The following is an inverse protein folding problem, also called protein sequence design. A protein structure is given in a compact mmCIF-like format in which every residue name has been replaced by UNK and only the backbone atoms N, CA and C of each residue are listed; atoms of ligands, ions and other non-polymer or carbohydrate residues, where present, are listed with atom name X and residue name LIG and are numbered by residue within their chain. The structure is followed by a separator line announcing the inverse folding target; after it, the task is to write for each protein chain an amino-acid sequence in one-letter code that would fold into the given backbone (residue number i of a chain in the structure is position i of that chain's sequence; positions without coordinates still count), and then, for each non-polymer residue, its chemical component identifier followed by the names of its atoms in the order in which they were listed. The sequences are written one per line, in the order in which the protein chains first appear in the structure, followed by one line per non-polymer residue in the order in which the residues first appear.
data_IF_820574987257
#
_entry.id   IF_820574987257
#
_cell.length_a   1.000
_cell.length_b   1.000
_cell.length_c   1.000
_cell.angle_alpha   90.00
_cell.angle_beta   90.00
_cell.angle_gamma   90.00
#
_symmetry.space_group_name_H-M   'P 1'
#
loop_
_entity.id
_entity.type
_entity.pdbx_description
1 polymer ?
#
# COMPACT_ATOMS: atom_id res chain seq x y z
N UNK A 1 23.37 34.99 -56.73
CA UNK A 1 21.81 34.90 -55.85
C UNK A 1 22.03 33.60 -55.43
N UNK A 2 21.89 33.80 -53.65
CA UNK A 2 22.18 32.97 -52.71
C UNK A 2 21.15 32.31 -52.71
N UNK A 3 21.11 31.01 -52.43
CA UNK A 3 20.23 30.30 -51.50
C UNK A 3 20.74 29.67 -50.70
N UNK A 4 20.84 29.99 -49.36
CA UNK A 4 21.13 29.26 -48.39
C UNK A 4 19.82 28.19 -48.04
N UNK A 5 19.85 27.30 -48.28
CA UNK A 5 18.78 26.17 -47.60
C UNK A 5 19.10 26.00 -46.52
N UNK A 6 18.26 26.82 -45.14
CA UNK A 6 17.92 26.43 -44.06
C UNK A 6 17.62 25.12 -43.55
N UNK A 7 18.33 24.11 -42.96
CA UNK A 7 17.80 22.95 -42.80
C UNK A 7 17.29 23.28 -41.28
N UNK A 8 16.22 22.99 -40.81
CA UNK A 8 16.02 23.31 -39.29
C UNK A 8 16.93 22.15 -38.83
N UNK A 9 17.90 22.03 -38.08
CA UNK A 9 18.03 21.35 -37.54
C UNK A 9 17.72 20.12 -36.15
N UNK A 10 16.76 19.46 -36.17
CA UNK A 10 15.91 18.71 -35.41
C UNK A 10 17.10 17.92 -34.68
N UNK A 11 17.78 18.43 -33.92
CA UNK A 11 18.56 17.40 -33.09
C UNK A 11 17.72 16.88 -31.83
N UNK A 12 16.58 15.80 -32.35
CA UNK A 12 15.88 14.66 -31.30
C UNK A 12 17.21 14.22 -30.23
N UNK A 13 17.74 14.92 -29.36
CA UNK A 13 18.18 14.36 -28.06
C UNK A 13 17.44 13.44 -27.18
N UNK A 14 17.61 12.16 -27.96
CA UNK A 14 16.91 10.90 -27.24
C UNK A 14 17.67 10.61 -26.10
N UNK A 15 17.23 11.19 -24.85
CA UNK A 15 17.79 10.95 -23.50
C UNK A 15 17.22 9.43 -23.67
N UNK A 16 17.94 8.35 -23.76
CA UNK A 16 18.05 7.44 -23.83
C UNK A 16 18.76 6.94 -22.35
N UNK A 17 17.71 6.33 -21.91
CA UNK A 17 18.38 6.32 -20.26
C UNK A 17 19.44 4.80 -20.26
N UNK A 18 21.10 5.17 -20.57
CA UNK A 18 21.74 4.71 -20.59
C UNK A 18 22.15 3.25 -19.17
N UNK A 19 21.17 2.38 -19.91
CA UNK A 19 21.15 0.96 -18.69
C UNK A 19 22.17 0.85 -18.66
N UNK A 20 23.15 0.85 -16.85
CA UNK A 20 23.94 0.18 -16.66
C UNK A 20 24.12 -1.14 -15.95
N UNK A 21 24.24 -2.11 -17.02
CA UNK A 21 24.78 -3.03 -17.03
C UNK A 21 26.15 -3.04 -16.27
N UNK A 22 26.03 -3.17 -14.81
CA UNK A 22 26.76 -3.15 -13.89
C UNK A 22 26.55 -4.86 -13.83
N UNK A 23 28.07 -5.65 -14.09
CA UNK A 23 27.92 -7.01 -13.65
C UNK A 23 27.82 -7.07 -12.23
N UNK A 24 26.77 -7.60 -11.52
CA UNK A 24 26.92 -8.09 -10.08
C UNK A 24 27.61 -9.43 -10.37
N UNK A 25 28.64 -9.13 -10.03
CA UNK A 25 29.44 -10.63 -9.47
C UNK A 25 29.03 -11.49 -8.93
N UNK A 26 28.15 -12.72 -8.95
CA UNK A 26 27.99 -13.97 -8.72
C UNK A 26 27.71 -14.21 -7.10
N UNK A 27 26.99 -13.24 -6.63
CA UNK A 27 26.83 -13.61 -4.93
C UNK A 27 25.41 -15.06 -5.32
N UNK A 28 26.23 -15.98 -4.50
CA UNK A 28 24.73 -17.20 -4.90
C UNK A 28 23.83 -16.45 -4.19
N UNK A 29 22.59 -16.42 -5.26
CA UNK A 29 21.26 -16.42 -4.71
C UNK A 29 20.97 -17.55 -3.99
N UNK A 30 20.78 -17.10 -2.98
CA UNK A 30 20.11 -17.27 -1.64
C UNK A 30 18.65 -18.13 -2.19
N UNK A 31 18.50 -19.00 -2.23
CA UNK A 31 16.69 -19.27 -2.85
C UNK A 31 16.11 -18.31 -2.50
N UNK A 32 15.25 -17.34 -3.23
CA UNK A 32 14.60 -16.51 -2.87
C UNK A 32 13.39 -17.09 -2.70
N UNK A 33 12.86 -17.54 -1.23
CA UNK A 33 11.73 -18.28 -0.42
C UNK A 33 10.38 -17.87 -1.78
N UNK A 34 9.85 -18.53 -2.36
CA UNK A 34 8.68 -18.27 -2.99
C UNK A 34 7.70 -17.16 -2.10
N UNK A 35 7.59 -15.74 -1.79
CA UNK A 35 7.31 -15.00 -1.14
C UNK A 35 5.41 -15.30 -1.77
N UNK A 36 4.87 -15.41 -0.53
CA UNK A 36 3.39 -15.68 -0.53
C UNK A 36 3.20 -14.47 -1.47
N UNK A 37 2.00 -14.43 -2.66
CA UNK A 37 1.60 -12.69 -2.82
C UNK A 37 0.90 -12.30 -2.08
N UNK A 38 1.98 -10.96 -1.74
CA UNK A 38 0.90 -9.88 -0.90
C UNK A 38 -0.37 -10.13 -0.74
N UNK A 39 -1.39 -10.00 -2.02
CA UNK A 39 -2.83 -9.98 -2.14
C UNK A 39 -3.06 -10.89 -2.57
N UNK A 40 -4.09 -11.77 -1.84
CA UNK A 40 -4.75 -13.15 -2.41
C UNK A 40 -5.09 -13.34 -3.82
N UNK A 41 -4.17 -14.43 -4.11
CA UNK A 41 -4.67 -14.48 -5.75
C UNK A 41 -6.03 -15.01 -6.41
N UNK A 42 -6.75 -14.04 -7.25
CA UNK A 42 -8.16 -14.03 -7.49
C UNK A 42 -9.40 -13.45 -6.88
N UNK A 43 -8.71 -12.35 -5.93
CA UNK A 43 -9.45 -11.53 -5.22
C UNK A 43 -9.51 -10.30 -5.62
N UNK A 44 -10.61 -9.27 -6.21
CA UNK A 44 -10.42 -8.68 -6.75
C UNK A 44 -10.69 -7.35 -5.46
N UNK A 45 -9.55 -6.48 -4.67
CA UNK A 45 -9.63 -5.31 -3.68
C UNK A 45 -9.84 -4.34 -3.75
N UNK A 46 -11.42 -3.63 -3.02
CA UNK A 46 -11.90 -2.34 -3.68
C UNK A 46 -11.29 -1.66 -3.59
N UNK A 47 -9.78 -1.02 -2.60
CA UNK A 47 -8.61 -0.15 -2.54
C UNK A 47 -7.68 -0.11 -3.52
N UNK A 48 -8.13 -1.20 -4.67
CA UNK A 48 -7.37 -1.26 -6.03
C UNK A 48 -8.11 -0.91 -7.08
N UNK A 49 -9.34 0.00 -6.96
CA UNK A 49 -9.78 0.24 -8.28
C UNK A 49 -10.20 1.64 -7.91
N UNK A 50 -9.27 2.39 -9.00
CA UNK A 50 -9.32 3.54 -8.77
C UNK A 50 -10.86 4.50 -8.89
N UNK A 51 -10.93 5.83 -7.87
CA UNK A 51 -12.06 6.23 -7.05
C UNK A 51 -12.99 6.38 -8.54
N UNK A 52 -12.80 6.89 -9.20
CA UNK A 52 -13.69 7.59 -10.64
C UNK A 52 -14.45 5.79 -11.18
N UNK A 53 -13.99 4.87 -10.74
CA UNK A 53 -14.36 3.62 -11.44
C UNK A 53 -15.42 2.97 -10.28
N UNK A 54 -15.13 3.40 -9.11
CA UNK A 54 -15.79 2.44 -7.95
C UNK A 54 -17.60 2.37 -8.08
N UNK A 55 -18.15 1.51 -7.68
CA UNK A 55 -19.70 1.60 -8.05
C UNK A 55 -19.92 1.90 -6.17
N UNK A 56 -21.37 2.75 -5.65
CA UNK A 56 -21.28 2.72 -4.89
C UNK A 56 -21.52 1.70 -3.75
N UNK A 57 -21.67 -0.07 -3.81
CA UNK A 57 -21.56 -0.77 -3.02
C UNK A 57 -19.84 -1.35 -2.93
N UNK A 58 -19.07 -0.34 -3.65
CA UNK A 58 -17.31 -0.53 -3.12
C UNK A 58 -17.40 0.35 -3.08
N UNK A 59 -17.94 1.73 -2.92
CA UNK A 59 -17.64 3.19 -2.28
C UNK A 59 -18.02 2.62 -0.42
N UNK A 60 -19.13 1.99 -0.49
CA UNK A 60 -19.51 1.63 1.23
C UNK A 60 -18.85 0.71 1.80
N UNK A 61 -18.44 -0.37 0.56
CA UNK A 61 -16.95 -1.15 1.37
C UNK A 61 -16.08 -0.75 2.05
N UNK A 62 -15.29 0.66 1.03
CA UNK A 62 -14.22 0.52 1.66
C UNK A 62 -14.55 1.82 2.58
N UNK A 63 -15.63 2.29 2.86
CA UNK A 63 -15.88 3.56 4.16
C UNK A 63 -16.15 2.64 5.60
N UNK A 64 -17.02 1.52 5.18
CA UNK A 64 -17.27 0.40 5.97
C UNK A 64 -15.51 -0.08 6.58
N UNK A 65 -14.67 -0.46 5.81
CA UNK A 65 -13.33 -1.17 5.96
C UNK A 65 -12.58 -0.22 6.24
N UNK A 66 -12.53 1.33 6.34
CA UNK A 66 -11.77 2.28 7.19
C UNK A 66 -12.32 2.55 8.28
N UNK A 67 -13.76 2.25 8.39
CA UNK A 67 -14.66 2.75 9.60
C UNK A 67 -13.55 1.64 11.00
N UNK A 68 -13.79 0.08 10.20
CA UNK A 68 -14.02 -1.03 11.12
C UNK A 68 -12.35 -1.02 11.21
N UNK A 69 -11.60 -0.74 10.67
CA UNK A 69 -10.15 -0.86 10.96
C UNK A 69 -9.80 0.22 12.03
N UNK A 70 -9.98 1.77 11.32
CA UNK A 70 -9.71 2.89 12.62
C UNK A 70 -10.27 2.50 14.00
N UNK A 71 -11.26 2.15 14.18
CA UNK A 71 -12.36 2.13 15.37
C UNK A 71 -11.30 0.65 16.14
N UNK A 72 -11.21 -0.28 15.33
CA UNK A 72 -10.49 -1.47 15.99
C UNK A 72 -8.79 -1.56 16.02
N UNK A 73 -8.05 -0.67 15.55
CA UNK A 73 -6.46 -0.69 15.36
C UNK A 73 -6.15 0.16 16.69
N UNK A 74 -5.43 -0.85 17.39
CA UNK A 74 -4.69 0.31 18.80
C UNK A 74 -3.13 0.19 18.49
N UNK A 75 -2.47 0.44 19.49
CA UNK A 75 -0.93 0.31 20.25
C UNK A 75 -1.12 -0.37 21.16
N UNK A 76 -0.09 -1.35 21.23
CA UNK A 76 0.05 -1.83 22.71
C UNK A 76 1.57 -1.86 22.61
N UNK A 77 2.22 -1.44 23.73
CA UNK A 77 3.59 -1.63 23.79
C UNK A 77 4.58 -1.33 22.06
N UNK A 78 3.73 -0.17 22.10
CA UNK A 78 4.43 0.47 20.68
C UNK A 78 4.32 -0.68 19.33
N UNK A 79 3.51 -1.41 19.22
CA UNK A 79 3.06 -1.67 18.23
C UNK A 79 1.64 -1.96 17.63
N UNK A 80 1.65 -2.23 16.50
CA UNK A 80 -0.06 -2.19 16.28
C UNK A 80 -0.47 -3.37 16.22
N UNK A 81 -1.70 -3.70 17.13
CA UNK A 81 -2.85 -4.68 17.02
C UNK A 81 -4.18 -4.39 16.74
N UNK A 82 -4.87 -5.30 15.79
CA UNK A 82 -6.26 -5.06 16.13
C UNK A 82 -6.82 -6.06 16.50
N UNK A 83 -8.42 -5.48 17.10
CA UNK A 83 -8.53 -5.93 18.28
C UNK A 83 -9.74 -7.03 18.21
N UNK A 84 -10.18 -6.93 16.72
CA UNK A 84 -11.03 -8.00 16.27
C UNK A 84 -10.76 -9.07 15.76
N UNK A 85 -11.16 -10.16 16.56
CA UNK A 85 -10.64 -11.81 15.43
C UNK A 85 -11.73 -11.94 13.53
N UNK A 86 -11.26 -12.72 13.59
CA UNK A 86 -11.49 -13.06 12.06
C UNK A 86 -13.24 -13.11 11.96
N UNK A 87 -13.74 -13.98 13.11
CA UNK A 87 -14.85 -14.38 13.36
C UNK A 87 -15.74 -12.67 13.50
N UNK A 88 -15.24 -12.06 14.42
CA UNK A 88 -16.25 -10.80 14.63
C UNK A 88 -16.30 -9.58 13.16
N UNK A 89 -14.35 -10.05 12.54
CA UNK A 89 -15.03 -9.28 11.30
C UNK A 89 -15.45 -9.22 9.99
N UNK A 90 -15.66 -10.72 10.03
CA UNK A 90 -16.29 -11.30 9.07
C UNK A 90 -17.96 -11.10 9.45
N UNK A 91 -18.55 -11.28 10.86
CA UNK A 91 -19.69 -10.76 11.03
C UNK A 91 -20.11 -9.42 10.92
N UNK A 92 -19.25 -8.70 11.05
CA UNK A 92 -19.54 -7.33 10.67
C UNK A 92 -19.86 -7.09 8.82
N UNK A 93 -20.11 -8.15 8.67
CA UNK A 93 -20.19 -8.22 6.83
C UNK A 93 -19.30 -7.98 6.04
N UNK A 94 -17.68 -8.54 6.10
CA UNK A 94 -16.79 -7.80 5.42
C UNK A 94 -15.97 -9.18 5.02
N UNK A 95 -15.57 -9.35 3.75
CA UNK A 95 -14.85 -10.46 3.28
C UNK A 95 -13.71 -10.48 4.05
N UNK A 96 -13.29 -12.26 4.62
CA UNK A 96 -12.14 -12.86 5.06
C UNK A 96 -11.10 -12.34 4.48
N UNK A 97 -10.80 -11.92 3.00
CA UNK A 97 -9.94 -11.59 2.60
C UNK A 97 -9.00 -9.90 3.32
N UNK A 98 -10.35 -9.30 3.38
CA UNK A 98 -9.19 -7.92 4.12
C UNK A 98 -9.08 -8.74 5.84
N UNK A 99 -9.19 -9.05 6.40
CA UNK A 99 -9.06 -9.97 7.47
C UNK A 99 -7.47 -9.75 7.45
N UNK A 100 -7.14 -11.52 6.28
CA UNK A 100 -5.99 -11.61 6.20
C UNK A 100 -5.18 -10.77 5.62
N UNK A 101 -5.70 -9.39 4.61
CA UNK A 101 -4.77 -8.16 4.92
C UNK A 101 -4.34 -7.61 5.41
N UNK A 102 -4.92 -7.46 6.44
CA UNK A 102 -4.88 -6.79 7.81
C UNK A 102 -3.49 -7.22 8.70
N UNK A 103 -4.01 -8.47 8.95
CA UNK A 103 -3.00 -9.69 9.57
C UNK A 103 -1.84 -9.14 8.95
N UNK A 104 -1.55 -9.49 7.64
CA UNK A 104 -0.66 -9.17 6.96
C UNK A 104 0.29 -7.72 7.00
N UNK A 105 -0.15 -6.81 7.01
CA UNK A 105 -0.06 -5.62 7.41
C UNK A 105 0.60 -4.66 8.73
N UNK A 106 -0.31 -5.56 9.82
CA UNK A 106 -0.13 -5.44 10.99
C UNK A 106 1.70 -6.40 11.42
N UNK A 107 1.79 -7.32 10.26
CA UNK A 107 2.99 -8.04 10.98
C UNK A 107 3.87 -6.98 10.26
N UNK A 108 4.06 -6.72 8.55
CA UNK A 108 4.84 -5.77 7.88
C UNK A 108 5.25 -4.38 8.59
N UNK A 109 3.70 -3.59 9.35
CA UNK A 109 4.04 -2.37 10.31
C UNK A 109 5.03 -2.58 11.28
N UNK A 110 4.42 -3.44 12.09
CA UNK A 110 5.52 -3.89 13.35
C UNK A 110 6.96 -4.01 12.95
N UNK A 111 6.96 -4.67 11.82
CA UNK A 111 8.95 -5.16 11.45
C UNK A 111 9.21 -3.62 11.48
N UNK A 112 8.37 -2.76 10.43
CA UNK A 112 8.88 -1.60 9.52
C UNK A 112 9.30 -0.60 11.35
N UNK A 113 8.41 -0.65 12.04
CA UNK A 113 8.13 0.42 13.09
C UNK A 113 9.16 -0.08 13.62
N UNK A 114 9.84 -1.53 14.51
CA UNK A 114 11.30 -1.93 14.94
C UNK A 114 12.23 -1.50 14.52
N UNK A 115 11.92 -1.80 13.01
CA UNK A 115 13.86 -1.31 12.18
C UNK A 115 14.12 -0.24 11.90
N UNK A 116 13.01 1.10 12.20
CA UNK A 116 12.96 2.22 11.67
C UNK A 116 13.04 2.96 13.31
N UNK A 117 13.51 2.53 14.69
CA UNK A 117 13.46 2.67 15.55
C UNK A 117 12.28 4.16 16.20
N UNK A 118 11.26 3.65 15.52
CA UNK A 118 9.75 4.12 15.68
C UNK A 118 9.71 4.60 16.66
N UNK A 119 9.39 4.90 18.02
CA UNK A 119 9.30 5.23 19.47
C UNK A 119 7.64 5.32 19.82
N UNK A 120 7.00 6.42 19.11
CA UNK A 120 5.92 6.85 19.22
C UNK A 120 4.75 6.96 19.03
N UNK A 121 4.26 5.37 18.63
CA UNK A 121 3.59 4.72 17.91
C UNK A 121 1.80 5.06 17.89
N UNK A 122 1.76 5.60 19.51
CA UNK A 122 0.30 5.65 19.84
C UNK A 122 -0.12 6.91 19.24
N UNK A 123 1.09 7.97 19.60
CA UNK A 123 0.68 9.58 18.75
C UNK A 123 0.34 9.31 17.26
N UNK A 124 1.05 8.56 16.98
CA UNK A 124 1.16 9.00 14.97
C UNK A 124 -0.55 7.79 14.95
N UNK A 125 -0.68 6.82 15.20
CA UNK A 125 -1.98 6.05 15.17
C UNK A 125 -2.88 7.18 15.82
N UNK A 126 -2.59 7.89 16.88
CA UNK A 126 -4.05 8.71 17.38
C UNK A 126 -4.26 9.83 16.19
N UNK A 127 -2.66 10.77 15.54
CA UNK A 127 -3.52 11.42 14.46
C UNK A 127 -3.87 10.98 12.73
N UNK A 128 -3.33 9.83 12.79
CA UNK A 128 -3.71 9.06 12.09
C UNK A 128 -5.62 9.05 12.07
N UNK A 129 -5.92 8.30 12.99
CA UNK A 129 -7.40 8.35 12.93
C UNK A 129 -7.76 9.41 12.95
N UNK A 130 -7.47 10.71 13.59
CA UNK A 130 -8.16 11.66 13.66
C UNK A 130 -8.15 12.49 11.79
N UNK A 131 -7.28 12.29 11.29
CA UNK A 131 -7.37 12.50 9.50
C UNK A 131 -8.57 11.37 9.10
N UNK A 132 -8.63 10.35 9.51
CA UNK A 132 -9.01 9.21 8.70
C UNK A 132 -10.81 9.54 9.26
N UNK A 133 -11.21 10.06 10.43
CA UNK A 133 -12.52 10.49 10.86
C UNK A 133 -13.10 11.93 10.30
N UNK A 134 -11.63 12.82 9.49
CA UNK A 134 -12.09 13.98 9.09
C UNK A 134 -12.43 13.93 7.25
N UNK A 135 -11.70 12.71 6.86
CA UNK A 135 -12.04 12.13 5.63
C UNK A 135 -13.01 11.31 5.30
N UNK A 136 -14.00 10.48 6.80
CA UNK A 136 -14.72 9.89 6.65
C UNK A 136 -16.06 10.80 7.15
N UNK A 137 -16.56 11.62 7.36
CA UNK A 137 -17.21 13.20 8.17
C UNK A 137 -17.71 12.67 9.58
N UNK A 138 -16.65 12.35 10.20
CA UNK A 138 -17.44 11.69 12.02
C UNK A 138 -16.48 12.45 12.87
#
# INVERSE_FOLDING_TARGET
MKKLVFIPFIILILFSCRNSNKTVENKTVTEIKKDEPYFKPGYHYVQQIPDSLRTPEQQALLKKLATVTYENLAVKDNKMVFNLSEKEFVAKGIPVEYYELIQKDLVNNNKFIKESNITNMDSILKESNKQIRDSLGL
#
